data_IF_617316034921
#
_entry.id   IF_617316034921
#
_cell.length_a   1.000
_cell.length_b   1.000
_cell.length_c   1.000
_cell.angle_alpha   90.00
_cell.angle_beta   90.00
_cell.angle_gamma   90.00
#
_symmetry.space_group_name_H-M   'P 1'
#
loop_
_entity.id
_entity.type
_entity.pdbx_description
1 polymer ?
#
# COMPACT_ATOMS: atom_id res chain seq x y z
N UNK A 1 4.20 6.33 -10.50
CA UNK A 1 3.06 6.56 -11.05
C UNK A 1 2.87 6.81 -12.27
N UNK A 2 1.51 6.51 -12.58
CA UNK A 2 1.84 7.51 -14.58
C UNK A 2 0.50 7.60 -14.71
N UNK A 3 -0.03 8.47 -15.56
CA UNK A 3 -1.16 9.41 -15.68
C UNK A 3 -1.34 9.05 -17.69
N UNK A 4 -2.75 8.66 -17.88
CA UNK A 4 -3.15 8.04 -19.27
C UNK A 4 -2.00 6.67 -20.09
N UNK A 5 -0.69 5.87 -19.16
CA UNK A 5 -0.44 5.32 -19.07
C UNK A 5 1.29 5.69 -19.56
N UNK A 6 1.55 6.94 -19.00
CA UNK A 6 2.62 7.24 -19.24
C UNK A 6 3.70 7.31 -17.80
N UNK A 7 4.33 7.02 -17.93
CA UNK A 7 5.38 6.77 -16.78
C UNK A 7 5.83 8.01 -16.38
N UNK A 8 5.35 8.76 -14.89
CA UNK A 8 6.10 10.31 -14.55
C UNK A 8 7.86 9.55 -14.30
N UNK A 9 8.16 8.68 -13.62
CA UNK A 9 8.98 8.06 -13.28
C UNK A 9 10.23 8.11 -14.86
N UNK A 10 9.78 7.69 -15.73
CA UNK A 10 10.27 7.68 -17.42
C UNK A 10 10.33 9.24 -17.99
N UNK A 11 9.56 9.92 -17.64
CA UNK A 11 9.48 11.63 -18.00
C UNK A 11 10.46 12.19 -17.25
N UNK A 12 10.47 11.85 -15.60
CA UNK A 12 11.16 12.29 -14.50
C UNK A 12 11.76 11.51 -13.47
N UNK A 13 13.36 11.04 -14.10
CA UNK A 13 14.09 9.39 -13.70
C UNK A 13 14.22 10.15 -11.86
N UNK A 14 14.42 11.65 -11.26
CA UNK A 14 15.09 12.05 -10.45
C UNK A 14 13.44 11.58 -9.26
N UNK A 15 12.29 11.51 -10.13
CA UNK A 15 10.92 11.35 -9.02
C UNK A 15 11.24 10.44 -7.98
N UNK A 16 10.92 10.79 -6.66
CA UNK A 16 10.94 10.42 -5.79
C UNK A 16 12.08 9.97 -4.80
N UNK A 17 13.08 10.74 -5.60
CA UNK A 17 14.72 10.88 -4.70
C UNK A 17 14.97 12.24 -4.15
N UNK A 18 15.68 12.20 -3.21
CA UNK A 18 16.10 13.64 -2.74
C UNK A 18 16.60 14.86 -3.66
N UNK A 19 16.93 14.21 -4.81
CA UNK A 19 17.51 15.00 -5.83
C UNK A 19 16.66 15.68 -6.40
N UNK A 20 15.58 15.00 -6.41
CA UNK A 20 13.93 15.77 -7.51
C UNK A 20 13.97 17.37 -6.98
N UNK A 21 13.61 17.65 -7.45
CA UNK A 21 13.67 19.53 -7.66
C UNK A 21 12.40 19.97 -7.38
N UNK A 22 11.18 18.88 -8.00
CA UNK A 22 9.65 19.25 -7.24
C UNK A 22 9.60 18.59 -6.38
N UNK A 23 9.98 17.95 -5.55
CA UNK A 23 10.01 17.18 -4.66
C UNK A 23 8.80 16.30 -4.43
N UNK A 24 8.72 15.82 -5.11
CA UNK A 24 7.83 13.98 -5.02
C UNK A 24 7.76 13.18 -4.15
N UNK A 25 8.77 13.39 -3.76
CA UNK A 25 9.25 12.35 -2.19
C UNK A 25 8.09 13.01 -1.29
N UNK A 26 8.15 14.42 -1.28
CA UNK A 26 7.28 14.85 -0.12
C UNK A 26 5.31 14.40 -0.27
N UNK A 27 5.42 14.11 -0.98
CA UNK A 27 3.92 13.62 -1.89
C UNK A 27 3.53 12.45 -0.79
N UNK A 28 4.48 11.42 -0.76
CA UNK A 28 4.23 10.14 0.09
C UNK A 28 4.81 10.46 1.36
N UNK A 29 5.74 11.30 1.97
CA UNK A 29 5.76 11.97 2.98
C UNK A 29 4.41 12.36 4.10
N UNK A 30 3.56 13.16 3.12
CA UNK A 30 2.20 13.68 3.39
C UNK A 30 1.18 12.69 3.56
N UNK A 31 1.47 11.98 2.54
CA UNK A 31 0.29 10.20 2.89
C UNK A 31 0.77 10.00 4.47
N UNK A 32 2.14 9.79 5.00
CA UNK A 32 2.55 9.52 5.83
C UNK A 32 1.81 10.15 7.68
N UNK A 33 1.91 11.44 7.29
CA UNK A 33 1.54 12.65 8.20
C UNK A 33 0.29 12.54 7.76
N UNK A 34 -0.81 12.68 6.74
CA UNK A 34 -2.22 12.89 6.81
C UNK A 34 -2.78 12.46 8.25
N UNK A 35 -2.68 11.16 8.23
CA UNK A 35 -3.37 10.69 9.74
C UNK A 35 -3.15 11.49 11.00
N UNK A 36 -2.03 11.91 11.25
CA UNK A 36 -1.45 12.69 12.30
C UNK A 36 -2.19 14.12 12.14
N UNK A 37 -2.19 15.09 10.74
CA UNK A 37 -2.54 15.95 11.05
C UNK A 37 -4.49 15.72 11.17
N UNK A 38 -4.65 15.24 10.49
CA UNK A 38 -6.73 15.22 10.60
C UNK A 38 -6.52 14.85 12.31
N UNK A 39 -6.03 14.23 13.21
CA UNK A 39 -6.19 13.97 14.19
C UNK A 39 -5.77 15.04 15.15
N UNK A 40 -4.80 15.61 14.87
CA UNK A 40 -4.06 16.57 15.44
C UNK A 40 -5.43 18.09 15.49
N UNK A 41 -6.23 18.37 14.44
CA UNK A 41 -6.85 19.14 14.14
C UNK A 41 -8.24 19.04 14.52
N UNK A 42 -9.10 17.60 14.17
CA UNK A 42 -10.24 17.02 14.22
C UNK A 42 -10.70 16.48 15.36
N UNK A 43 -9.65 15.73 15.92
CA UNK A 43 -9.23 14.63 17.27
C UNK A 43 -9.58 12.78 16.85
N UNK A 44 -9.62 12.71 15.48
CA UNK A 44 -9.68 11.52 14.81
C UNK A 44 -10.06 11.21 12.94
N UNK A 45 -9.93 10.52 12.42
CA UNK A 45 -9.78 9.97 10.93
C UNK A 45 -11.62 9.59 11.03
N UNK A 46 -12.25 9.75 10.03
CA UNK A 46 -13.76 8.64 9.87
C UNK A 46 -13.96 8.51 8.30
N UNK A 47 -14.11 10.01 7.74
CA UNK A 47 -14.72 10.45 6.34
C UNK A 47 -14.24 9.46 4.94
N UNK A 48 -12.80 9.38 5.35
CA UNK A 48 -11.97 9.40 4.28
C UNK A 48 -11.79 7.54 4.50
N UNK A 49 -11.57 6.81 5.65
CA UNK A 49 -11.85 5.60 5.69
C UNK A 49 -13.24 5.19 5.53
N UNK A 50 -14.02 5.74 5.84
CA UNK A 50 -15.47 5.24 5.59
C UNK A 50 -15.66 5.08 4.27
N UNK A 51 -14.90 6.02 3.42
CA UNK A 51 -15.21 5.75 1.50
C UNK A 51 -14.40 4.46 1.10
N UNK A 52 -13.41 4.49 1.91
CA UNK A 52 -12.00 3.74 1.43
C UNK A 52 -12.88 1.85 1.97
N UNK A 53 -13.17 1.88 2.82
CA UNK A 53 -14.00 0.54 2.98
C UNK A 53 -15.59 0.39 2.50
N UNK A 54 -16.07 1.66 1.83
CA UNK A 54 -17.36 1.20 1.05
C UNK A 54 -17.27 0.74 -0.16
N UNK A 55 -15.57 1.34 -0.79
CA UNK A 55 -15.23 1.00 -2.11
C UNK A 55 -14.95 -0.49 -2.18
N UNK A 56 -14.39 -0.95 -0.95
CA UNK A 56 -13.76 -2.31 -0.85
C UNK A 56 -15.13 -3.29 -0.64
N UNK A 57 -16.23 -3.09 -0.11
CA UNK A 57 -17.18 -3.35 0.66
C UNK A 57 -17.99 -3.82 -0.89
N UNK A 58 -18.30 -2.22 -2.04
CA UNK A 58 -18.50 -2.49 -3.12
C UNK A 58 -18.04 -3.57 -4.33
N UNK A 59 -16.57 -3.46 -4.53
CA UNK A 59 -16.35 -4.66 -5.19
C UNK A 59 -16.20 -6.26 -4.35
N UNK A 60 -16.60 -6.44 -3.05
CA UNK A 60 -16.79 -7.92 -2.67
C UNK A 60 -18.25 -7.91 -2.84
N UNK A 61 -18.93 -7.40 -2.78
CA UNK A 61 -20.85 -7.30 -2.57
C UNK A 61 -21.14 -7.57 -4.33
N UNK A 62 -20.80 -6.57 -4.77
CA UNK A 62 -21.14 -6.79 -6.59
C UNK A 62 -19.78 -7.94 -7.39
N UNK A 63 -18.94 -8.49 -6.77
CA UNK A 63 -18.17 -9.30 -7.05
C UNK A 63 -17.38 -8.65 -8.62
N UNK A 64 -16.78 -7.77 -8.13
CA UNK A 64 -16.28 -6.58 -9.38
C UNK A 64 -15.35 -7.09 -9.73
N UNK A 65 -14.14 -7.81 -8.93
CA UNK A 65 -12.51 -8.14 -9.03
C UNK A 65 -12.17 -7.41 -9.55
N UNK A 66 -12.33 -5.77 -8.67
CA UNK A 66 -11.58 -4.82 -9.03
C UNK A 66 -10.25 -4.76 -8.18
N UNK A 67 -8.78 -4.65 -8.81
CA UNK A 67 -7.43 -4.50 -8.20
C UNK A 67 -7.77 -3.56 -6.41
N UNK A 68 -6.92 -4.11 -5.61
CA UNK A 68 -6.95 -2.62 -4.68
C UNK A 68 -5.86 -3.50 -3.63
N UNK A 69 -5.18 -1.83 -3.41
CA UNK A 69 -4.08 -1.98 -2.25
C UNK A 69 -4.62 -2.61 -1.07
N UNK A 70 -5.12 -4.09 -0.57
CA UNK A 70 -5.21 -4.61 0.49
C UNK A 70 -4.52 -5.44 1.49
N UNK A 71 -4.15 -5.39 2.86
CA UNK A 71 -3.48 -6.16 3.20
C UNK A 71 -3.75 -7.60 3.30
N UNK A 72 -3.00 -8.08 2.64
CA UNK A 72 -3.11 -9.97 2.49
C UNK A 72 -1.27 -10.72 2.86
N UNK A 73 -2.06 -12.03 3.30
CA UNK A 73 -0.61 -12.90 3.40
C UNK A 73 0.61 -12.87 2.24
N UNK A 74 1.31 -12.01 2.17
CA UNK A 74 2.30 -11.85 1.31
C UNK A 74 3.56 -13.05 1.26
N UNK A 75 4.05 -14.12 2.65
CA UNK A 75 4.23 -15.23 2.18
C UNK A 75 4.99 -16.11 0.98
N UNK A 76 6.13 -15.88 0.70
CA UNK A 76 6.70 -16.30 -1.00
C UNK A 76 6.92 -15.28 -2.13
N UNK A 77 6.36 -14.11 -1.21
CA UNK A 77 6.57 -12.71 -2.39
C UNK A 77 8.18 -12.05 -1.77
N UNK A 78 8.50 -11.48 -2.63
CA UNK A 78 9.77 -10.83 -2.95
C UNK A 78 10.67 -11.27 -1.66
N UNK A 79 10.83 -12.82 -1.68
CA UNK A 79 11.88 -13.36 -0.70
C UNK A 79 11.11 -13.75 0.85
N UNK A 80 10.12 -13.28 0.86
CA UNK A 80 9.99 -13.24 2.06
C UNK A 80 8.99 -14.50 2.78
N UNK A 81 9.55 -14.93 4.14
CA UNK A 81 9.45 -15.98 4.17
C UNK A 81 8.26 -16.48 5.70
N UNK A 82 8.02 -15.45 6.23
CA UNK A 82 7.42 -15.35 7.27
C UNK A 82 5.90 -15.27 7.19
N UNK A 83 5.08 -15.20 8.19
CA UNK A 83 3.35 -15.57 8.10
C UNK A 83 2.90 -13.71 8.01
N UNK A 84 3.44 -13.15 7.46
CA UNK A 84 3.61 -11.10 7.27
C UNK A 84 1.98 -11.25 6.76
N UNK A 85 1.32 -10.11 6.76
CA UNK A 85 -0.18 -9.42 6.23
C UNK A 85 0.43 -8.07 5.89
N UNK A 86 0.50 -7.75 4.78
CA UNK A 86 0.47 -6.23 4.55
C UNK A 86 0.28 -5.92 2.61
N UNK A 87 0.23 -4.82 3.07
CA UNK A 87 -0.48 -4.30 1.39
C UNK A 87 -0.19 -4.76 0.32
N UNK A 88 -0.26 -5.41 -0.98
CA UNK A 88 -0.60 -5.81 -2.19
C UNK A 88 -1.44 -5.35 -2.93
N UNK A 89 -1.49 -5.01 -4.24
CA UNK A 89 -2.53 -5.14 -5.18
C UNK A 89 -3.29 -6.64 -4.84
N UNK A 90 -4.32 -6.41 -4.65
CA UNK A 90 -5.21 -7.94 -4.74
C UNK A 90 -6.83 -7.74 -5.70
N UNK A 91 -7.00 -8.56 -6.25
CA UNK A 91 -8.33 -8.81 -7.07
C UNK A 91 -9.36 -9.06 -5.99
N UNK A 92 -10.18 -8.03 -6.09
CA UNK A 92 -11.40 -8.31 -4.23
C UNK A 92 -12.63 -8.92 -5.61
N UNK A 93 -13.44 -10.08 -4.69
CA UNK A 93 -14.42 -10.29 -5.69
C UNK A 93 -15.21 -11.08 -4.13
N UNK A 94 -16.51 -11.56 -4.87
CA UNK A 94 -17.19 -12.16 -3.72
C UNK A 94 -16.69 -12.85 -2.57
N UNK A 95 -15.52 -13.85 -2.74
CA UNK A 95 -14.93 -14.81 -2.07
C UNK A 95 -14.15 -13.90 -1.51
N UNK A 96 -13.81 -12.63 -1.17
CA UNK A 96 -12.81 -11.94 -0.98
C UNK A 96 -11.78 -12.05 -1.77
N UNK A 97 -10.66 -12.09 -1.51
CA UNK A 97 -8.80 -11.94 -2.26
C UNK A 97 -9.08 -13.14 -3.07
N UNK A 98 -8.70 -13.34 -4.23
CA UNK A 98 -8.92 -14.35 -5.13
C UNK A 98 -7.45 -14.66 -5.91
N UNK A 99 -6.87 -13.62 -6.00
CA UNK A 99 -5.59 -13.22 -6.83
C UNK A 99 -4.50 -12.32 -5.97
N UNK A 100 -3.65 -12.02 -6.55
CA UNK A 100 -2.64 -11.44 -6.18
C UNK A 100 -1.18 -10.54 -7.17
N UNK A 101 -1.74 -9.12 -7.55
CA UNK A 101 -0.51 -9.16 -8.58
C UNK A 101 0.79 -8.66 -8.23
N UNK A 102 2.00 -9.39 -8.83
CA UNK A 102 3.04 -9.34 -8.68
C UNK A 102 3.31 -8.39 -9.20
N UNK A 103 3.33 -7.28 -8.39
CA UNK A 103 4.43 -5.94 -9.15
C UNK A 103 5.89 -6.07 -9.10
N UNK A 104 6.73 -5.86 -10.01
CA UNK A 104 7.57 -5.51 -10.47
C UNK A 104 8.15 -4.47 -9.40
N UNK A 105 9.12 -4.67 -8.79
CA UNK A 105 9.89 -3.45 -8.14
C UNK A 105 11.28 -3.46 -8.50
N UNK A 106 11.68 -1.72 -8.35
CA UNK A 106 13.04 -1.37 -8.40
C UNK A 106 13.65 -2.26 -6.74
N UNK A 107 15.24 -2.31 -6.94
CA UNK A 107 15.98 -2.98 -5.95
C UNK A 107 15.30 -1.94 -4.66
N UNK A 108 15.03 -0.48 -4.70
CA UNK A 108 15.07 0.15 -3.36
C UNK A 108 13.55 -0.14 -3.20
N UNK A 109 13.08 -0.04 -3.72
CA UNK A 109 11.38 -0.14 -3.23
C UNK A 109 10.57 -1.65 -2.89
N UNK A 110 11.87 -2.74 -3.31
CA UNK A 110 11.91 -4.12 -2.92
C UNK A 110 12.55 -3.81 -1.48
N UNK A 111 13.56 -3.59 -1.01
CA UNK A 111 14.00 -3.56 -0.08
C UNK A 111 13.44 -2.83 0.93
N UNK A 112 12.68 -1.51 0.57
CA UNK A 112 11.61 -0.91 1.37
C UNK A 112 10.58 -1.69 1.87
N UNK A 113 10.02 -2.45 1.31
CA UNK A 113 8.73 -3.51 1.30
C UNK A 113 9.26 -4.57 2.20
N UNK A 114 10.58 -4.90 1.85
CA UNK A 114 10.96 -5.91 3.02
C UNK A 114 11.03 -5.46 4.34
N UNK A 115 11.52 -4.23 4.58
CA UNK A 115 11.93 -3.60 5.89
C UNK A 115 10.42 -3.51 6.08
N UNK A 116 9.45 -2.97 5.89
CA UNK A 116 7.96 -2.81 6.09
C UNK A 116 7.53 -4.08 6.74
N UNK A 117 7.89 -5.26 6.21
CA UNK A 117 7.40 -6.53 6.70
C UNK A 117 8.45 -7.08 7.89
N UNK A 118 9.62 -6.91 8.10
CA UNK A 118 10.08 -7.16 9.09
C UNK A 118 9.83 -6.57 10.14
N UNK A 119 9.37 -4.93 9.87
CA UNK A 119 8.86 -4.36 11.11
C UNK A 119 7.91 -5.08 11.90
N UNK A 120 6.86 -5.15 10.56
CA UNK A 120 5.39 -5.84 11.04
C UNK A 120 5.64 -7.65 11.89
N UNK A 121 6.52 -8.44 11.60
CA UNK A 121 6.84 -9.37 11.87
C UNK A 121 7.28 -9.52 13.14
N UNK A 122 8.40 -8.78 13.61
CA UNK A 122 9.08 -7.65 14.67
C UNK A 122 7.94 -7.86 15.96
N UNK A 123 6.56 -7.60 15.44
CA UNK A 123 5.47 -7.25 16.56
C UNK A 123 5.05 -8.34 16.68
N UNK A 124 4.34 -9.19 15.25
CA UNK A 124 3.28 -10.16 15.30
C UNK A 124 3.41 -10.96 15.52
N UNK A 125 5.23 -11.62 15.86
CA UNK A 125 5.75 -12.72 16.31
C UNK A 125 5.32 -12.74 17.51
N UNK A 126 5.16 -11.88 18.59
CA UNK A 126 4.66 -11.91 20.11
C UNK A 126 3.71 -11.38 20.57
N UNK A 127 2.48 -11.69 19.83
CA UNK A 127 1.66 -11.36 19.87
C UNK A 127 0.92 -12.70 20.55
N UNK A 128 0.39 -13.20 21.46
CA UNK A 128 0.09 -13.55 22.30
C UNK A 128 -1.71 -13.57 21.91
N UNK A 129 -2.63 -15.07 21.63
CA UNK A 129 -3.91 -15.11 21.43
C UNK A 129 -4.49 -16.09 22.48
#
# INVERSE_FOLDING_TARGET
VNVAGVSLKNLHPELGTDADKEHWKEVHKQVVDSAYEVIKLKGYTSWAIGLSVADLAESIMKNLRRVHPISTMIKGLYGIKEDVFLSVPCILGQNGISDVVKVTLTPEEEARLKKSADTLWGIQKELQF
#
